data_IF_108547318240
#
_entry.id   IF_108547318240
#
_cell.length_a   1.000
_cell.length_b   1.000
_cell.length_c   1.000
_cell.angle_alpha   90.00
_cell.angle_beta   90.00
_cell.angle_gamma   90.00
#
_symmetry.space_group_name_H-M   'P 1'
#
loop_
_entity.id
_entity.type
_entity.pdbx_description
1 polymer ?
#
# COMPACT_ATOMS: atom_id res chain seq x y z
N UNK A 1 11.23 -17.14 -1.12
CA UNK A 1 10.69 -19.03 0.03
C UNK A 1 11.37 -19.74 -0.13
N UNK A 2 12.38 -20.04 -1.67
CA UNK A 2 13.20 -21.10 -1.39
C UNK A 2 14.11 -20.89 -0.43
N UNK A 3 14.96 -19.68 -0.53
CA UNK A 3 15.78 -19.19 0.65
C UNK A 3 15.29 -19.38 2.14
N UNK A 4 14.04 -18.77 2.63
CA UNK A 4 13.58 -18.20 3.68
C UNK A 4 12.13 -19.13 3.82
N UNK A 5 12.52 -20.87 4.33
CA UNK A 5 11.23 -21.40 4.41
C UNK A 5 10.14 -21.58 5.20
N UNK A 6 10.58 -20.11 6.42
CA UNK A 6 9.62 -19.36 7.29
C UNK A 6 8.51 -18.48 6.85
N UNK A 7 8.52 -17.89 5.73
CA UNK A 7 7.72 -17.52 4.81
C UNK A 7 6.78 -17.61 4.45
N UNK A 8 5.49 -17.38 4.92
CA UNK A 8 4.30 -18.25 4.49
C UNK A 8 3.41 -18.04 3.19
N UNK A 9 4.12 -16.18 3.47
CA UNK A 9 3.36 -15.55 1.74
C UNK A 9 4.75 -14.32 1.61
N UNK A 10 4.66 -14.23 0.46
CA UNK A 10 5.44 -12.81 -0.21
C UNK A 10 4.47 -12.30 -1.38
N UNK A 11 4.12 -10.85 -0.76
CA UNK A 11 2.97 -10.43 -1.91
C UNK A 11 3.57 -9.05 -2.38
N UNK A 12 3.87 -8.17 -3.53
CA UNK A 12 4.22 -7.15 -4.11
C UNK A 12 2.87 -6.29 -3.34
N UNK A 13 3.38 -4.97 -3.38
CA UNK A 13 2.52 -3.99 -3.38
C UNK A 13 1.72 -3.56 -3.84
N UNK A 14 1.26 -4.00 -5.25
CA UNK A 14 -0.13 -4.33 -6.01
C UNK A 14 -1.10 -4.71 -5.52
N UNK A 15 -1.06 -6.30 -4.32
CA UNK A 15 -1.67 -7.07 -3.59
C UNK A 15 -1.99 -6.33 -2.44
N UNK A 16 -2.42 -5.02 -1.78
CA UNK A 16 -2.44 -4.51 -0.80
C UNK A 16 -4.06 -4.73 -0.55
N UNK A 17 -4.98 -4.39 -1.81
CA UNK A 17 -6.49 -4.54 -1.02
C UNK A 17 -6.88 -6.01 -1.00
N UNK A 18 -5.54 -7.19 -1.32
CA UNK A 18 -6.05 -8.47 -1.45
C UNK A 18 -5.50 -9.08 0.01
N UNK A 19 -4.78 -8.39 1.18
CA UNK A 19 -3.87 -8.71 1.83
C UNK A 19 -4.88 -9.60 2.74
N UNK A 20 -5.92 -9.11 3.20
CA UNK A 20 -6.61 -10.13 3.46
C UNK A 20 -7.09 -12.05 3.47
N UNK A 21 -7.61 -12.07 2.08
CA UNK A 21 -7.30 -13.48 1.30
C UNK A 21 -6.33 -13.81 1.28
N UNK A 22 -4.99 -13.27 1.03
CA UNK A 22 -3.61 -13.79 1.29
C UNK A 22 -2.85 -14.53 3.07
N UNK A 23 -3.47 -13.69 3.83
CA UNK A 23 -3.63 -14.37 5.04
C UNK A 23 -4.32 -15.36 5.01
N UNK A 24 -5.66 -15.32 5.18
CA UNK A 24 -6.47 -16.27 5.13
C UNK A 24 -5.56 -17.82 4.78
N UNK A 25 -5.25 -17.64 3.25
CA UNK A 25 -4.59 -18.65 2.55
C UNK A 25 -3.61 -19.46 3.24
N UNK A 26 -2.50 -18.12 4.21
CA UNK A 26 -1.35 -18.46 5.13
C UNK A 26 -1.82 -19.47 6.22
N UNK A 27 -2.91 -18.97 6.37
CA UNK A 27 -3.63 -19.63 7.82
C UNK A 27 -3.55 -20.55 7.58
N UNK A 28 -4.44 -21.19 6.31
CA UNK A 28 -4.31 -22.49 6.07
C UNK A 28 -3.32 -23.44 5.55
N UNK A 29 -2.01 -23.09 5.67
CA UNK A 29 -0.75 -23.43 5.70
C UNK A 29 -0.28 -23.55 3.97
N UNK A 30 -1.43 -22.26 3.44
CA UNK A 30 -0.52 -22.26 1.60
C UNK A 30 0.24 -21.39 1.22
N UNK A 31 1.46 -21.72 1.09
CA UNK A 31 2.62 -20.93 0.76
C UNK A 31 2.15 -19.67 -0.44
N UNK A 32 2.04 -19.05 -0.34
CA UNK A 32 1.16 -18.09 -1.83
C UNK A 32 2.48 -16.58 -1.97
N UNK A 33 2.71 -16.48 -3.60
CA UNK A 33 3.31 -15.33 -4.12
C UNK A 33 2.36 -15.14 -5.23
N UNK A 34 2.40 -13.49 -4.97
CA UNK A 34 1.19 -12.55 -5.71
C UNK A 34 1.51 -11.10 -5.65
N UNK A 35 1.88 -11.33 -7.10
CA UNK A 35 2.10 -9.27 -7.48
C UNK A 35 1.82 -9.38 -8.80
N UNK A 36 0.25 -8.46 -8.03
CA UNK A 36 -0.21 -7.83 -9.55
C UNK A 36 0.11 -6.38 -9.77
N UNK A 37 -0.16 -5.79 -10.59
CA UNK A 37 -0.02 -4.92 -11.16
C UNK A 37 -0.02 -3.53 -10.13
N UNK A 38 0.93 -2.67 -10.05
CA UNK A 38 1.60 -1.47 -9.00
C UNK A 38 0.67 -0.49 -9.13
N UNK A 39 0.00 -0.30 -10.82
CA UNK A 39 -0.04 0.66 -11.50
C UNK A 39 -1.88 0.73 -10.67
N UNK A 40 -2.41 -0.24 -10.36
CA UNK A 40 -4.23 -0.71 -10.00
C UNK A 40 -4.28 -0.11 -8.40
N UNK A 41 -2.83 0.43 -7.82
CA UNK A 41 -2.94 0.40 -6.41
C UNK A 41 -4.22 1.33 -6.07
N UNK A 42 -5.03 1.04 -4.77
CA UNK A 42 -5.90 1.92 -4.34
C UNK A 42 -4.87 2.94 -3.47
N UNK A 43 -5.26 4.28 -3.42
CA UNK A 43 -4.43 5.49 -2.72
C UNK A 43 -5.69 5.67 -1.68
N UNK A 44 -6.83 5.28 -1.34
CA UNK A 44 -7.80 5.62 -0.98
C UNK A 44 -8.43 4.24 -0.12
N UNK A 45 -9.23 4.33 0.91
CA UNK A 45 -9.45 3.75 1.98
C UNK A 45 -10.13 3.99 3.29
N UNK A 46 -10.82 3.36 4.09
CA UNK A 46 -10.75 3.64 5.52
C UNK A 46 -9.82 3.02 6.45
N UNK A 47 -9.11 3.54 6.74
CA UNK A 47 -8.07 3.42 7.84
C UNK A 47 -8.21 3.56 9.29
N UNK A 48 -7.82 2.58 10.38
CA UNK A 48 -7.62 2.43 11.97
C UNK A 48 -5.97 3.11 11.73
N UNK A 49 -6.50 4.51 12.74
CA UNK A 49 -5.56 5.45 13.43
C UNK A 49 -4.58 4.75 14.38
N UNK A 50 -3.27 4.43 14.29
CA UNK A 50 -2.29 4.16 15.47
C UNK A 50 -1.21 5.33 15.65
N UNK A 51 -1.58 6.61 15.15
CA UNK A 51 -0.85 7.57 15.56
C UNK A 51 -2.08 8.37 16.80
N UNK A 52 -0.79 8.78 17.82
CA UNK A 52 -1.70 9.83 18.73
C UNK A 52 -2.70 10.65 18.22
N UNK A 53 -3.56 10.85 18.80
CA UNK A 53 -5.16 11.91 18.56
C UNK A 53 -5.16 12.97 18.12
N UNK A 54 -4.00 13.94 18.08
CA UNK A 54 -3.70 15.32 17.91
C UNK A 54 -2.56 15.34 16.14
N UNK A 55 -2.73 14.38 16.20
CA UNK A 55 -1.78 14.02 14.65
C UNK A 55 -2.06 13.44 13.54
N UNK A 56 -1.96 13.14 12.11
CA UNK A 56 -1.99 11.92 11.65
C UNK A 56 -1.38 12.23 9.97
N UNK A 57 -1.14 11.36 9.53
CA UNK A 57 -0.42 11.00 8.17
C UNK A 57 -1.32 11.22 7.23
N UNK A 58 -1.51 12.14 6.24
CA UNK A 58 -2.42 12.18 4.80
C UNK A 58 -1.56 11.72 3.78
N UNK A 59 -2.24 10.89 2.88
CA UNK A 59 -1.28 10.19 1.79
C UNK A 59 -2.13 11.26 0.51
N UNK A 60 -1.53 11.92 0.01
CA UNK A 60 -1.45 12.62 -1.30
C UNK A 60 -1.16 12.43 -2.51
N UNK A 61 -0.66 11.62 -2.67
CA UNK A 61 0.39 11.07 -4.16
C UNK A 61 1.23 9.41 -3.77
N UNK A 62 1.48 9.37 -4.69
CA UNK A 62 2.44 7.76 -4.37
C UNK A 62 3.17 7.76 -6.07
N UNK A 63 4.34 6.96 -5.76
CA UNK A 63 5.10 6.86 -7.22
C UNK A 63 6.28 7.81 -7.22
N UNK A 64 7.07 7.82 -8.16
CA UNK A 64 7.40 8.65 -8.46
C UNK A 64 8.17 8.48 -9.81
N UNK A 65 8.20 9.44 -11.27
CA UNK A 65 8.44 9.47 -12.69
C UNK A 65 9.96 9.99 -12.73
N UNK A 66 10.53 10.92 -12.04
CA UNK A 66 12.12 10.92 -12.35
C UNK A 66 12.89 9.97 -12.56
N UNK A 67 13.32 9.10 -13.31
CA UNK A 67 14.24 8.19 -13.17
C UNK A 67 15.46 8.95 -13.00
N UNK A 68 15.77 8.68 -12.07
CA UNK A 68 17.24 9.19 -11.28
C UNK A 68 17.84 8.07 -11.14
N UNK A 69 19.15 7.80 -12.15
CA UNK A 69 20.25 6.59 -11.99
C UNK A 69 20.57 6.28 -10.54
N UNK A 70 20.53 6.65 -9.71
CA UNK A 70 21.00 6.11 -7.99
C UNK A 70 19.28 5.60 -7.73
N UNK A 71 18.29 5.94 -8.08
CA UNK A 71 17.27 6.03 -7.47
C UNK A 71 16.06 4.73 -7.98
N UNK A 72 16.03 4.09 -6.72
CA UNK A 72 15.34 2.56 -6.80
C UNK A 72 13.43 2.45 -6.89
N UNK A 73 12.94 4.04 -6.45
CA UNK A 73 11.49 4.48 -5.80
C UNK A 73 10.31 4.01 -7.10
N UNK A 74 10.89 4.54 -8.86
CA UNK A 74 10.27 4.04 -9.75
C UNK A 74 9.56 2.60 -9.85
N UNK A 75 10.94 1.31 -9.58
CA UNK A 75 10.54 0.07 -9.69
C UNK A 75 9.99 -0.56 -8.26
N UNK A 76 9.90 0.48 -7.56
CA UNK A 76 9.32 -0.29 -5.83
C UNK A 76 8.02 0.13 -5.66
N UNK A 77 7.88 1.67 -6.31
CA UNK A 77 6.26 2.28 -6.08
C UNK A 77 5.53 2.64 -6.93
N UNK A 78 6.29 2.48 -8.35
CA UNK A 78 5.53 2.30 -9.89
C UNK A 78 5.77 4.08 -9.94
N UNK A 79 4.95 4.85 -11.23
CA UNK A 79 5.33 6.00 -11.77
C UNK A 79 4.34 6.78 -10.67
N UNK A 80 4.38 8.28 -10.73
CA UNK A 80 3.95 9.03 -10.10
C UNK A 80 2.47 8.79 -10.38
N UNK A 81 1.61 9.25 -9.03
CA UNK A 81 0.09 9.74 -9.31
C UNK A 81 -0.51 10.15 -8.12
N UNK A 82 -1.03 10.90 -8.54
CA UNK A 82 -1.94 11.69 -7.18
C UNK A 82 -2.67 11.89 -6.85
N UNK A 83 -3.93 11.74 -5.63
CA UNK A 83 -5.07 11.27 -5.39
C UNK A 83 -5.90 12.37 -5.46
N UNK A 84 -7.41 12.21 -6.42
CA UNK A 84 -8.13 13.39 -6.69
C UNK A 84 -8.07 14.47 -5.20
N UNK A 85 -8.60 15.55 -5.43
CA UNK A 85 -8.13 16.77 -4.11
C UNK A 85 -9.63 16.19 -3.55
N UNK A 86 -11.06 16.08 -3.98
CA UNK A 86 -11.94 16.06 -3.31
C UNK A 86 -12.15 14.80 -2.70
N UNK A 87 -11.42 13.94 -2.62
CA UNK A 87 -10.79 12.55 -2.07
C UNK A 87 -9.75 12.62 -0.84
N UNK A 88 -8.83 13.51 -1.07
CA UNK A 88 -7.76 13.82 0.21
C UNK A 88 -8.39 15.27 1.00
N UNK A 89 -9.45 15.82 0.60
CA UNK A 89 -10.22 16.62 1.35
C UNK A 89 -11.44 16.05 2.50
N UNK A 90 -11.92 15.40 1.42
CA UNK A 90 -12.85 14.37 2.51
C UNK A 90 -12.39 13.77 3.91
N UNK A 91 -10.77 13.22 3.17
CA UNK A 91 -10.47 12.30 4.32
C UNK A 91 -9.56 13.54 5.44
N UNK A 92 -8.92 14.58 4.99
CA UNK A 92 -8.52 15.46 6.36
C UNK A 92 -9.91 15.72 6.95
N UNK A 93 -10.87 16.31 6.52
CA UNK A 93 -12.59 16.58 7.44
C UNK A 93 -12.46 15.20 8.16
N UNK A 94 -12.73 13.94 7.70
CA UNK A 94 -12.52 12.75 8.62
C UNK A 94 -11.54 12.48 9.87
N UNK A 95 -10.40 12.89 9.61
CA UNK A 95 -9.22 13.09 10.64
C UNK A 95 -9.58 13.79 11.37
N UNK A 96 -10.14 15.28 10.71
CA UNK A 96 -10.09 16.25 12.12
C UNK A 96 -11.11 16.13 12.84
N UNK A 97 -12.09 15.52 12.68
CA UNK A 97 -13.36 15.04 13.35
C UNK A 97 -13.66 14.13 14.46
N UNK A 98 -12.04 13.01 14.70
CA UNK A 98 -11.66 11.99 15.33
C UNK A 98 -10.87 12.62 16.31
#
# INVERSE_FOLDING_TARGET
>A
MEEIPEVDAVIGIGANADIVKVCQKALCGVQTNFFPCKELLPLEGERMLSTPAHWAYLKISDGCSNCCSYCAIPGIRGPFRSRPMESVVAEAESLAGR
#
